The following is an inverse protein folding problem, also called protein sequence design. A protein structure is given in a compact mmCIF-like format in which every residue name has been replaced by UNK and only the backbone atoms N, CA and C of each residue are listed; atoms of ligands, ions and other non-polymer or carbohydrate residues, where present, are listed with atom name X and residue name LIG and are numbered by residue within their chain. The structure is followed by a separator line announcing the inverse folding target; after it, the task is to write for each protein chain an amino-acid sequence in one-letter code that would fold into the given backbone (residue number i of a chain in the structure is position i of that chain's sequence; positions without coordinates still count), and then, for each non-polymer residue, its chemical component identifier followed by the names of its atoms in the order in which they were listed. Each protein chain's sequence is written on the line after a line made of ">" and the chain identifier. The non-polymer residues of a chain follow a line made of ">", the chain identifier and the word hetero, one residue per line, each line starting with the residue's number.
data_IF_201244236233
#
_entry.id   IF_201244236233
#
_cell.length_a   1.000
_cell.length_b   1.000
_cell.length_c   1.000
_cell.angle_alpha   90.00
_cell.angle_beta   90.00
_cell.angle_gamma   90.00
#
_symmetry.space_group_name_H-M   'P 1'
#
loop_
_entity.id
_entity.type
_entity.pdbx_description
1 polymer ?
#
# COMPACT_ATOMS: atom_id res chain seq x y z
N UNK A 1 -6.88 0.70 20.22
CA UNK A 1 -6.80 -0.39 19.12
C UNK A 1 -7.51 -1.69 18.72
N UNK A 2 -8.48 -1.49 17.85
CA UNK A 2 -9.27 -2.81 17.45
C UNK A 2 -7.74 -3.63 16.45
N UNK A 3 -7.95 -4.47 17.36
CA UNK A 3 -6.99 -5.62 16.62
C UNK A 3 -7.51 -6.31 15.85
N UNK A 4 -7.19 -5.97 14.35
CA UNK A 4 -7.86 -6.42 12.97
C UNK A 4 -7.62 -7.90 13.20
N UNK A 5 -9.16 -8.95 12.97
CA UNK A 5 -8.84 -9.76 13.25
C UNK A 5 -8.94 -11.03 11.95
N UNK A 6 -8.71 -10.11 11.02
CA UNK A 6 -9.11 -11.00 9.18
C UNK A 6 -7.87 -10.42 9.00
N UNK A 7 -7.46 -11.46 7.70
CA UNK A 7 -6.12 -10.94 6.95
C UNK A 7 -7.11 -10.76 5.73
N UNK A 8 -6.10 -9.76 5.07
CA UNK A 8 -6.26 -9.26 3.69
C UNK A 8 -6.86 -7.56 4.18
N UNK A 9 -6.83 -7.01 5.42
CA UNK A 9 -6.75 -5.60 5.67
C UNK A 9 -5.46 -4.80 5.84
N UNK A 10 -5.07 -4.06 4.39
CA UNK A 10 -3.61 -3.49 4.91
C UNK A 10 -3.56 -2.32 5.26
N UNK A 11 -2.46 -2.07 5.81
CA UNK A 11 -2.05 -0.43 6.38
C UNK A 11 -0.97 -0.36 5.41
N UNK A 12 -1.41 1.11 4.98
CA UNK A 12 -0.10 1.14 3.77
C UNK A 12 0.66 2.27 4.14
N UNK A 13 1.75 2.79 3.78
CA UNK A 13 2.32 3.89 4.43
C UNK A 13 3.73 4.17 3.34
N UNK A 14 4.24 5.38 3.71
CA UNK A 14 5.08 5.64 2.34
C UNK A 14 6.13 6.30 2.90
N UNK A 15 7.30 6.48 3.55
CA UNK A 15 8.33 6.77 4.23
C UNK A 15 9.31 7.37 2.98
N UNK A 16 9.49 8.86 3.23
CA UNK A 16 10.09 9.12 2.51
C UNK A 16 11.68 10.11 2.82
N UNK A 17 12.57 9.32 2.45
CA UNK A 17 14.30 9.46 2.76
C UNK A 17 14.52 11.17 3.06
N UNK A 18 15.57 11.57 4.31
CA UNK A 18 15.83 12.83 4.16
C UNK A 18 16.21 13.56 2.92
N UNK A 19 16.08 14.73 2.65
CA UNK A 19 16.59 15.31 1.51
C UNK A 19 15.94 14.49 0.27
N UNK A 20 14.94 13.75 0.25
CA UNK A 20 14.11 13.06 -0.93
C UNK A 20 15.29 11.74 -1.39
N UNK A 21 15.87 11.37 -0.63
CA UNK A 21 17.25 10.13 -0.81
C UNK A 21 16.09 9.17 -0.38
N UNK A 22 15.56 8.48 -1.69
CA UNK A 22 14.79 7.15 -1.42
C UNK A 22 13.17 7.30 -1.19
N UNK A 23 12.48 6.65 -1.42
CA UNK A 23 11.02 6.58 -0.82
C UNK A 23 10.81 4.63 -0.49
N UNK A 24 10.22 4.91 -0.21
CA UNK A 24 10.14 2.76 0.84
C UNK A 24 8.34 3.09 1.23
N UNK A 25 7.48 2.73 -0.12
CA UNK A 25 6.73 2.24 -0.10
C UNK A 25 6.09 0.55 1.35
N UNK A 26 5.40 0.88 2.09
CA UNK A 26 5.06 -0.30 2.83
C UNK A 26 3.59 -0.56 2.86
N UNK A 27 3.44 -1.77 3.09
CA UNK A 27 1.98 -2.68 3.30
C UNK A 27 2.18 -3.47 4.52
N UNK A 28 1.10 -3.10 5.33
CA UNK A 28 1.25 -4.13 6.66
C UNK A 28 -0.14 -4.86 6.85
N UNK A 29 -0.16 -6.32 6.52
CA UNK A 29 -1.55 -7.22 6.87
C UNK A 29 -1.62 -6.72 8.14
N UNK A 30 -2.95 -5.83 8.62
CA UNK A 30 -3.01 -5.90 9.83
C UNK A 30 -3.40 -6.93 11.32
N UNK A 31 -3.90 -8.27 10.78
CA UNK A 31 -4.06 -9.22 11.38
C UNK A 31 -2.75 -9.87 11.39
N UNK A 32 -1.98 -10.71 10.61
CA UNK A 32 -0.72 -11.31 10.35
C UNK A 32 0.39 -10.60 10.62
N UNK A 33 0.15 -9.19 10.70
CA UNK A 33 1.45 -8.57 10.56
C UNK A 33 2.55 -8.89 9.74
N UNK A 34 2.19 -9.24 8.22
CA UNK A 34 3.04 -9.66 7.23
C UNK A 34 3.40 -8.14 6.27
N UNK A 35 4.45 -8.80 6.04
CA UNK A 35 5.11 -6.80 5.45
C UNK A 35 5.23 -6.88 4.17
N UNK A 36 4.95 -6.23 2.81
CA UNK A 36 5.12 -5.79 1.83
C UNK A 36 6.14 -4.78 1.91
N UNK A 37 7.01 -4.44 1.36
CA UNK A 37 8.10 -3.44 1.53
C UNK A 37 8.97 -2.87 0.17
N UNK A 38 8.86 -2.09 -0.70
CA UNK A 38 9.38 -1.65 -1.83
C UNK A 38 10.08 -0.32 -1.94
N UNK A 39 11.24 -0.56 -2.85
CA UNK A 39 11.49 1.16 -3.34
C UNK A 39 10.55 1.86 -4.53
N UNK A 40 10.71 2.87 -4.50
CA UNK A 40 10.02 3.92 -5.15
C UNK A 40 11.46 4.68 -5.49
N UNK A 41 11.47 5.12 -6.57
CA UNK A 41 12.46 6.00 -7.49
C UNK A 41 12.26 7.23 -7.29
N UNK A 42 10.55 7.62 -7.26
CA UNK A 42 10.29 9.19 -7.03
C UNK A 42 9.23 9.22 -5.74
N UNK A 43 8.60 10.46 -5.48
CA UNK A 43 7.50 10.40 -4.78
C UNK A 43 6.11 10.70 -5.42
N UNK A 44 6.36 10.51 -7.14
CA UNK A 44 5.21 10.14 -8.01
C UNK A 44 4.03 9.22 -7.95
N UNK A 45 2.83 9.54 -7.94
CA UNK A 45 1.79 8.59 -7.35
C UNK A 45 1.83 7.62 -8.55
N UNK A 46 2.07 7.41 -10.25
CA UNK A 46 2.81 6.59 -10.45
C UNK A 46 3.84 5.79 -9.97
N UNK A 47 4.80 6.14 -10.09
CA UNK A 47 5.62 5.10 -9.30
C UNK A 47 5.58 4.42 -8.39
N UNK A 48 4.82 5.06 -7.24
CA UNK A 48 3.78 4.58 -5.54
C UNK A 48 3.36 3.27 -6.37
N UNK A 49 2.26 3.25 -7.16
CA UNK A 49 1.51 2.55 -7.35
C UNK A 49 2.31 1.61 -8.79
N UNK A 50 3.47 1.80 -9.42
CA UNK A 50 4.05 0.77 -9.94
C UNK A 50 4.66 -0.10 -8.97
N UNK A 51 5.18 0.37 -7.77
CA UNK A 51 5.82 -0.50 -6.68
C UNK A 51 4.80 -1.65 -6.39
N UNK A 52 3.41 -0.52 -5.72
CA UNK A 52 2.31 -1.49 -4.67
C UNK A 52 1.79 -2.68 -5.70
N UNK A 53 1.63 -2.15 -6.79
CA UNK A 53 0.78 -3.38 -7.62
C UNK A 53 2.19 -4.58 -7.90
N UNK A 54 3.51 -4.58 -8.20
CA UNK A 54 4.54 -5.30 -8.20
C UNK A 54 4.65 -5.88 -6.64
N UNK A 55 4.87 -5.15 -5.79
CA UNK A 55 4.67 -6.12 -4.30
C UNK A 55 2.80 -6.85 -4.16
N UNK A 56 2.07 -6.63 -4.41
CA UNK A 56 1.00 -7.62 -4.49
C UNK A 56 0.61 -8.44 -5.35
N UNK A 57 1.63 -8.89 -6.57
CA UNK A 57 1.48 -9.50 -8.05
C UNK A 57 1.55 -11.10 -7.00
N UNK A 58 2.58 -11.17 -6.03
CA UNK A 58 2.25 -12.74 -5.36
C UNK A 58 0.96 -12.92 -4.61
N UNK A 59 0.51 -12.19 -3.71
CA UNK A 59 -0.45 -11.81 -2.91
C UNK A 59 -2.04 -12.31 -4.02
N UNK A 60 -2.30 -13.15 -3.57
CA UNK A 60 -3.65 -13.72 -3.58
C UNK A 60 -4.38 -12.86 -3.37
N UNK A 61 -5.86 -12.81 -4.67
CA UNK A 61 -6.91 -11.76 -4.55
C UNK A 61 -7.43 -11.92 -3.28
N UNK A 62 -7.95 -13.34 -2.93
CA UNK A 62 -8.41 -13.79 -1.77
C UNK A 62 -7.98 -12.62 -0.28
N UNK A 63 -6.44 -12.45 -0.19
CA UNK A 63 -5.75 -11.85 1.18
C UNK A 63 -5.89 -10.40 0.62
N UNK A 64 -6.37 -9.59 -0.56
CA UNK A 64 -6.49 -8.45 -0.58
C UNK A 64 -8.21 -7.90 -0.22
N UNK A 65 -8.10 -7.90 0.75
CA UNK A 65 -9.46 -7.07 0.95
C UNK A 65 -9.95 -5.73 1.22
N UNK A 66 -9.12 -4.99 2.02
CA UNK A 66 -9.07 -3.56 2.01
C UNK A 66 -7.35 -3.00 2.21
N UNK A 67 -7.47 -1.90 1.90
CA UNK A 67 -6.32 -0.85 2.39
C UNK A 67 -6.57 0.20 2.31
N UNK A 68 -5.80 0.80 3.55
CA UNK A 68 -6.06 1.94 4.08
C UNK A 68 -4.78 2.79 4.01
N UNK A 69 -4.91 3.93 3.46
CA UNK A 69 -3.56 4.96 3.50
C UNK A 69 -3.33 5.92 4.52
N UNK A 70 -2.72 6.23 5.35
CA UNK A 70 -2.44 6.86 6.78
C UNK A 70 -1.83 8.43 6.49
N UNK A 71 -2.05 8.25 5.24
CA UNK A 71 -1.09 10.13 5.34
C UNK A 71 -1.85 10.83 4.15
N UNK A 72 -3.15 11.82 4.47
CA UNK A 72 -3.44 12.57 4.30
C UNK A 72 -3.13 13.18 2.88
N UNK A 73 -3.60 14.06 2.11
CA UNK A 73 -3.78 14.00 0.53
C UNK A 73 -3.44 13.78 -0.51
N UNK A 74 -2.77 12.47 -0.42
CA UNK A 74 -2.83 11.68 -1.35
C UNK A 74 -3.91 11.17 -1.96
N UNK A 75 -4.73 10.83 -1.85
CA UNK A 75 -6.15 10.73 -2.22
C UNK A 75 -6.35 10.85 -3.97
N UNK A 76 -5.61 11.57 -4.05
CA UNK A 76 -5.33 12.17 -5.46
C UNK A 76 -4.48 10.82 -6.69
N UNK A 77 -5.38 9.79 -7.16
CA UNK A 77 -4.67 8.78 -7.82
C UNK A 77 -4.64 7.43 -7.76
N UNK A 78 -5.75 7.23 -6.32
CA UNK A 78 -5.86 5.39 -5.60
C UNK A 78 -6.87 4.93 -5.68
N UNK A 79 -7.73 5.58 -6.83
CA UNK A 79 -9.01 5.15 -7.49
C UNK A 79 -8.74 4.49 -8.80
N UNK A 80 -7.39 4.63 -9.34
CA UNK A 80 -6.57 4.16 -10.53
C UNK A 80 -6.16 3.00 -9.86
N UNK A 81 -5.58 2.83 -8.64
CA UNK A 81 -4.66 1.70 -7.73
C UNK A 81 -5.85 0.73 -7.49
N UNK A 82 -6.75 1.21 -6.70
CA UNK A 82 -7.85 0.24 -6.52
C UNK A 82 -8.93 -0.73 -7.97
N UNK A 83 -8.63 -0.18 -8.63
CA UNK A 83 -9.31 -0.39 -9.76
C UNK A 83 -8.31 -1.43 -10.35
N UNK A 84 -6.97 -1.24 -10.59
CA UNK A 84 -5.94 -2.15 -10.84
C UNK A 84 -5.44 -3.13 -9.83
N UNK A 85 -5.66 -3.34 -8.74
CA UNK A 85 -6.00 -4.15 -7.75
C UNK A 85 -7.17 -5.17 -7.18
N UNK A 86 -8.09 -4.83 -7.87
CA UNK A 86 -9.33 -4.91 -8.26
C UNK A 86 -9.82 -5.12 -5.66
N UNK A 87 -8.98 -4.43 -5.34
CA UNK A 87 -9.14 -3.86 -4.21
C UNK A 87 -9.50 -2.78 -3.51
N UNK A 88 -11.22 -2.51 -2.65
CA UNK A 88 -11.13 -1.30 -2.09
C UNK A 88 -10.60 -0.64 -1.06
N UNK A 89 -10.53 0.80 -1.50
CA UNK A 89 -9.70 2.03 -0.24
C UNK A 89 -11.04 1.99 0.63
N UNK A 90 -10.12 1.95 1.64
CA UNK A 90 -11.14 2.53 3.03
C UNK A 90 -10.63 3.45 4.18
#
# INVERSE_FOLDING_TARGET
>A
MTVAIEIGHWESDTVIGCNHTGIVVTHVDKASKYLLAGLAKNKTMEEINRVTVKLFEPVKSTFRKTMTFDNGRELCGYEKLSERMNTPMD
#
